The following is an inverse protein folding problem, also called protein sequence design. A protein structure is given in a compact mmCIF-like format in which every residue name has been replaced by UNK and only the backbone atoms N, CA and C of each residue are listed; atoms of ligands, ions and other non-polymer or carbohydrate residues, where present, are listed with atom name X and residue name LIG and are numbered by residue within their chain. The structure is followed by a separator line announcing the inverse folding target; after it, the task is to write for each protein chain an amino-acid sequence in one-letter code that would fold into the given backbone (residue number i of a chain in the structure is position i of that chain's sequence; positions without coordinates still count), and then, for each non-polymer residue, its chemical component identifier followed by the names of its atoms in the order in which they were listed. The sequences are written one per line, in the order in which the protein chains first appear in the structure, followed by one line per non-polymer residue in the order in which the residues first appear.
data_IF_641258123914
#
_entry.id   IF_641258123914
#
_cell.length_a   1.000
_cell.length_b   1.000
_cell.length_c   1.000
_cell.angle_alpha   90.00
_cell.angle_beta   90.00
_cell.angle_gamma   90.00
#
_symmetry.space_group_name_H-M   'P 1'
#
loop_
_entity.id
_entity.type
_entity.pdbx_description
1 polymer ?
#
# COMPACT_ATOMS: atom_id res chain seq x y z
N UNK A 1 -11.85 12.59 4.72
CA UNK A 1 -11.26 11.68 4.28
C UNK A 1 -12.35 10.70 4.26
N UNK A 2 -11.66 9.50 2.94
CA UNK A 2 -11.89 8.64 2.39
C UNK A 2 -11.39 7.48 2.65
N UNK A 3 -12.35 6.11 3.23
CA UNK A 3 -11.64 5.11 3.29
C UNK A 3 -11.78 4.29 2.83
N UNK A 4 -10.67 3.60 2.27
CA UNK A 4 -10.42 2.78 1.09
C UNK A 4 -10.02 0.92 1.27
N UNK A 5 -10.44 0.28 1.02
CA UNK A 5 -10.14 -1.22 0.84
C UNK A 5 -9.67 -1.62 -0.25
N UNK A 6 -8.69 -2.35 -0.35
CA UNK A 6 -8.13 -2.59 -1.58
C UNK A 6 -7.99 -4.09 -1.36
N UNK A 7 -8.25 -5.51 -2.13
CA UNK A 7 -8.30 -6.74 -1.99
C UNK A 7 -6.61 -6.80 -2.79
N UNK A 8 -5.96 -7.46 -1.99
CA UNK A 8 -4.31 -7.45 -3.13
C UNK A 8 -4.49 -8.98 -4.00
N UNK A 9 -3.32 -9.17 -4.89
CA UNK A 9 -3.10 -10.43 -5.69
C UNK A 9 -1.98 -10.84 -5.82
N UNK A 10 -1.72 -12.18 -5.60
CA UNK A 10 -0.51 -12.63 -5.91
C UNK A 10 0.83 -12.59 -4.26
N UNK A 11 0.25 -11.76 -3.25
CA UNK A 11 0.87 -11.48 -2.28
C UNK A 11 0.35 -12.36 -1.10
N UNK A 12 1.60 -12.21 0.32
CA UNK A 12 1.12 -12.38 1.17
C UNK A 12 0.36 -12.04 1.91
N UNK A 13 -0.06 -10.54 2.14
CA UNK A 13 -0.91 -9.92 2.30
C UNK A 13 -2.10 -10.06 1.42
N UNK A 14 -3.25 -9.89 2.15
CA UNK A 14 -4.95 -10.17 1.72
C UNK A 14 -5.60 -8.82 1.22
N UNK A 15 -5.48 -8.01 2.17
CA UNK A 15 -5.61 -6.81 2.24
C UNK A 15 -5.19 -5.62 2.46
N UNK A 16 -5.45 -4.29 1.78
CA UNK A 16 -5.26 -2.94 2.22
C UNK A 16 -5.80 -2.33 2.90
N UNK A 17 -6.06 -1.64 3.79
CA UNK A 17 -6.63 -0.31 4.29
C UNK A 17 -5.94 0.68 4.27
N UNK A 18 -6.87 2.15 4.07
CA UNK A 18 -5.57 2.95 3.82
C UNK A 18 -7.28 4.28 4.16
N UNK A 19 -6.49 5.26 4.11
CA UNK A 19 -7.34 6.89 4.01
C UNK A 19 -6.84 7.63 3.00
N UNK A 20 -7.70 8.59 2.37
CA UNK A 20 -7.07 9.54 1.29
C UNK A 20 -7.76 10.63 1.56
N UNK A 21 -6.88 11.65 2.39
CA UNK A 21 -7.72 13.24 2.67
C UNK A 21 -7.62 13.71 0.90
N UNK A 22 -8.27 15.13 0.83
CA UNK A 22 -8.94 15.87 0.09
C UNK A 22 -7.61 16.43 -0.74
N UNK A 23 -6.07 16.37 -0.43
CA UNK A 23 -4.78 16.56 -0.82
C UNK A 23 -4.24 15.53 -1.57
N UNK A 24 -5.07 14.32 -2.04
CA UNK A 24 -4.68 13.52 -2.33
C UNK A 24 -3.71 12.33 -1.30
N UNK A 25 -3.33 12.59 0.36
CA UNK A 25 -2.29 12.55 0.91
C UNK A 25 -2.94 11.12 1.41
N UNK A 26 -2.35 10.14 1.92
CA UNK A 26 -2.52 8.78 2.23
C UNK A 26 -2.00 8.54 3.75
N UNK A 27 -3.45 7.91 4.52
CA UNK A 27 -3.36 7.91 6.01
C UNK A 27 -3.67 6.30 6.25
N UNK A 28 -2.90 6.26 7.92
CA UNK A 28 -3.88 4.92 8.17
C UNK A 28 -3.73 3.77 7.62
N UNK A 29 -2.57 3.45 6.85
CA UNK A 29 -2.40 2.15 6.14
C UNK A 29 -1.83 1.32 7.02
N UNK A 30 -2.65 -0.16 6.94
CA UNK A 30 -2.73 -0.97 7.47
C UNK A 30 -3.25 -2.37 6.18
N UNK A 31 -2.39 -3.50 6.76
CA UNK A 31 -2.56 -4.87 6.26
C UNK A 31 -2.88 -6.19 6.99
N UNK A 32 -3.86 -6.90 6.40
CA UNK A 32 -4.33 -8.03 6.86
C UNK A 32 -3.10 -8.94 6.16
N UNK A 33 -2.84 -9.86 6.89
CA UNK A 33 -1.90 -11.00 6.79
C UNK A 33 -0.35 -10.45 5.85
N UNK A 34 0.39 -11.21 5.51
CA UNK A 34 2.24 -10.52 5.32
C UNK A 34 2.78 -10.58 6.49
N UNK A 35 3.90 -10.12 6.52
CA UNK A 35 5.12 -9.91 7.02
C UNK A 35 4.66 -8.51 8.51
N UNK A 36 4.36 -8.91 9.40
CA UNK A 36 4.17 -7.99 10.50
C UNK A 36 4.41 -6.86 10.60
N UNK A 37 5.93 -7.24 11.01
CA UNK A 37 6.85 -6.16 11.62
C UNK A 37 7.02 -5.09 9.91
N UNK A 38 7.62 -5.65 8.78
CA UNK A 38 8.05 -4.64 7.69
C UNK A 38 6.70 -3.99 6.78
N UNK A 39 5.65 -4.67 6.93
CA UNK A 39 4.54 -4.04 6.44
C UNK A 39 4.19 -2.66 7.38
N UNK A 40 4.08 -2.80 8.75
CA UNK A 40 3.81 -1.75 9.31
C UNK A 40 4.80 -0.73 9.63
N UNK A 41 5.62 -1.35 9.06
CA UNK A 41 7.19 -0.15 8.69
C UNK A 41 7.39 0.53 7.68
N UNK A 42 6.55 -0.04 6.32
CA UNK A 42 6.57 -0.01 5.31
C UNK A 42 4.93 1.35 5.13
N UNK A 43 4.06 1.15 6.28
CA UNK A 43 2.81 1.93 6.78
C UNK A 43 3.50 3.29 6.93
N UNK A 44 4.23 3.08 8.67
CA UNK A 44 4.70 4.05 8.92
C UNK A 44 6.12 5.02 7.76
N UNK A 45 6.20 4.26 7.04
CA UNK A 45 7.44 5.49 5.89
C UNK A 45 6.35 6.11 4.94
N UNK A 46 5.00 5.62 4.47
CA UNK A 46 4.50 6.24 3.58
C UNK A 46 3.06 7.24 4.26
N UNK A 47 2.99 7.30 5.37
CA UNK A 47 2.20 8.13 6.54
C UNK A 47 2.58 9.40 6.07
N UNK A 48 0.97 10.54 5.22
CA UNK A 48 0.70 11.60 4.87
C UNK A 48 1.39 11.68 3.47
N UNK A 49 2.06 10.83 2.86
CA UNK A 49 2.30 10.95 1.70
C UNK A 49 1.16 11.12 0.60
N UNK A 50 1.54 12.03 -0.67
CA UNK A 50 0.84 11.71 -1.50
C UNK A 50 0.51 10.70 -2.15
N UNK A 51 -0.49 10.56 -2.74
CA UNK A 51 -0.53 8.56 -3.31
C UNK A 51 0.69 8.86 -4.48
N UNK A 52 0.74 10.02 -5.19
CA UNK A 52 1.97 9.62 -6.71
C UNK A 52 3.14 9.24 -6.03
N UNK A 53 3.43 9.67 -4.88
CA UNK A 53 4.95 9.98 -4.29
C UNK A 53 4.79 8.20 -3.87
N UNK A 54 3.97 7.44 -3.61
CA UNK A 54 4.15 6.34 -2.43
C UNK A 54 4.37 5.28 -3.98
N UNK A 55 3.35 5.79 -4.94
CA UNK A 55 3.49 4.97 -6.11
C UNK A 55 4.95 5.03 -6.99
N UNK A 56 5.33 6.02 -7.06
CA UNK A 56 6.36 5.94 -7.44
C UNK A 56 7.66 5.57 -6.60
N UNK A 57 7.59 5.40 -5.61
CA UNK A 57 8.40 4.75 -4.71
C UNK A 57 8.60 3.17 -4.32
N UNK A 58 7.39 3.13 -4.78
CA UNK A 58 6.91 1.37 -4.36
C UNK A 58 6.87 0.10 -5.66
N UNK A 59 6.03 1.24 -6.64
CA UNK A 59 5.61 0.47 -7.78
C UNK A 59 7.09 -0.10 -8.49
N UNK A 60 6.98 -1.38 -8.82
CA UNK A 60 7.69 -2.53 -9.07
C UNK A 60 8.79 -3.04 -8.09
N UNK A 61 8.28 -2.65 -6.94
CA UNK A 61 9.05 -3.57 -6.13
C UNK A 61 8.58 -4.97 -5.76
N UNK A 62 9.22 -6.42 -6.43
CA UNK A 62 9.34 -7.30 -6.32
C UNK A 62 9.56 -8.27 -5.71
N UNK A 63 8.25 -9.10 -5.18
CA UNK A 63 8.90 -10.51 -4.44
C UNK A 63 9.09 -11.52 -4.65
N UNK A 64 10.50 -11.69 -4.97
CA UNK A 64 10.83 -13.00 -5.65
C UNK A 64 10.17 -13.36 -7.05
N UNK A 65 10.02 -14.44 -7.36
CA UNK A 65 9.07 -14.99 -8.88
C UNK A 65 7.77 -14.83 -8.80
N UNK A 66 7.17 -13.97 -7.74
CA UNK A 66 5.25 -13.96 -7.70
C UNK A 66 4.99 -12.71 -8.96
N UNK A 67 6.04 -11.68 -9.24
CA UNK A 67 5.20 -10.73 -9.80
C UNK A 67 4.75 -9.59 -9.46
N UNK A 68 4.82 -9.40 -8.17
CA UNK A 68 4.30 -8.53 -7.59
C UNK A 68 4.93 -8.53 -6.42
N UNK A 69 4.42 -7.57 -5.34
CA UNK A 69 4.43 -7.72 -4.07
C UNK A 69 3.85 -6.98 -3.22
N UNK A 70 3.71 -7.03 -1.53
CA UNK A 70 2.19 -6.03 -0.68
C UNK A 70 2.75 -4.80 -1.03
N UNK A 71 4.33 -4.07 -1.16
CA UNK A 71 4.39 -3.02 -1.46
C UNK A 71 4.46 -2.34 -2.95
N UNK A 72 4.62 -2.92 -3.81
CA UNK A 72 3.88 -2.80 -5.05
C UNK A 72 2.19 -2.82 -5.38
N UNK A 73 1.31 -3.90 -4.14
CA UNK A 73 0.35 -3.93 -4.61
C UNK A 73 -0.65 -2.51 -3.90
N UNK A 74 0.47 -2.05 -2.85
CA UNK A 74 -0.07 -0.62 -1.89
C UNK A 74 0.45 0.26 -3.72
N UNK A 75 1.10 0.34 -4.04
CA UNK A 75 1.20 1.35 -5.18
C UNK A 75 0.37 1.60 -6.17
N UNK A 76 -0.18 0.18 -6.47
CA UNK A 76 -1.27 0.25 -7.72
C UNK A 76 -2.62 0.69 -6.79
N UNK A 77 -2.59 -0.12 -5.68
CA UNK A 77 -3.71 0.42 -4.85
C UNK A 77 -4.14 1.78 -4.42
N UNK A 78 -3.23 2.67 -3.76
CA UNK A 78 -3.25 4.16 -3.64
C UNK A 78 -3.63 4.84 -5.20
N UNK A 79 -3.38 4.45 -6.50
CA UNK A 79 -3.46 5.20 -7.21
C UNK A 79 -5.04 4.89 -8.32
N UNK A 80 -5.46 3.77 -7.81
CA UNK A 80 -7.16 3.24 -8.36
C UNK A 80 -8.34 3.47 -7.51
N UNK A 81 -8.12 4.07 -6.14
CA UNK A 81 -8.97 4.90 -5.63
C UNK A 81 -9.24 6.40 -6.35
#
# INVERSE_FOLDING_TARGET
MQKITYNTTGTCARVIHFERDEENRIHNISFEGGCNGNLKAVAKLCEGMKAEEISAKLLGNLCGSRGTSCADQLAKAVMQA
#
